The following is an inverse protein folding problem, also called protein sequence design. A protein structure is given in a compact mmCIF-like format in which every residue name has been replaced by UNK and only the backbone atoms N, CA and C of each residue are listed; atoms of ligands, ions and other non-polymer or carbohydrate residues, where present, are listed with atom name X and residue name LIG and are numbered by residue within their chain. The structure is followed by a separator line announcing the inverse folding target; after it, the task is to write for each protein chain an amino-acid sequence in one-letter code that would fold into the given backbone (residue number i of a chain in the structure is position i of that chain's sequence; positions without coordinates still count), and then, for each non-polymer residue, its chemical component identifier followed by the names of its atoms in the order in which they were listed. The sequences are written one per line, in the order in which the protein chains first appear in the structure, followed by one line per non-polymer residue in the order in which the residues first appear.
data_IF_089556831317
#
_entry.id   IF_089556831317
#
_cell.length_a   1.000
_cell.length_b   1.000
_cell.length_c   1.000
_cell.angle_alpha   90.00
_cell.angle_beta   90.00
_cell.angle_gamma   90.00
#
_symmetry.space_group_name_H-M   'P 1'
#
loop_
_entity.id
_entity.type
_entity.pdbx_description
1 polymer ?
#
# COMPACT_ATOMS: atom_id res chain seq x y z
N UNK A 1 -10.53 -21.69 -5.15
CA UNK A 1 -10.92 -20.56 -4.73
C UNK A 1 -10.79 -19.84 -3.18
N UNK A 2 -10.12 -19.02 -3.54
CA UNK A 2 -9.80 -18.75 -2.67
C UNK A 2 -9.06 -17.02 -3.05
N UNK A 3 -10.51 -15.94 -2.69
CA UNK A 3 -10.46 -14.40 -3.13
C UNK A 3 -9.77 -14.13 -1.45
N UNK A 4 -8.66 -13.35 -1.75
CA UNK A 4 -8.44 -12.84 -0.11
C UNK A 4 -9.26 -11.62 -0.15
N UNK A 5 -10.18 -12.33 0.42
CA UNK A 5 -10.67 -10.70 1.06
C UNK A 5 -9.94 -10.07 2.30
N UNK A 6 -9.48 -9.42 1.53
CA UNK A 6 -9.61 -7.88 2.49
C UNK A 6 -10.93 -7.66 3.04
N UNK A 7 -10.61 -7.47 4.47
CA UNK A 7 -11.88 -7.48 5.19
C UNK A 7 -13.04 -6.53 4.52
N UNK A 8 -14.19 -7.17 4.93
CA UNK A 8 -15.56 -6.17 4.63
C UNK A 8 -15.76 -4.71 5.36
N UNK A 9 -15.44 -4.69 6.40
CA UNK A 9 -15.52 -3.39 7.53
C UNK A 9 -15.51 -2.21 6.64
N UNK A 10 -16.38 -1.43 6.77
CA UNK A 10 -16.61 -0.18 5.50
C UNK A 10 -17.31 0.85 6.59
N UNK A 11 -16.69 1.99 6.05
CA UNK A 11 -17.28 3.19 7.19
C UNK A 11 -18.06 4.51 6.09
N UNK A 12 -18.98 4.73 6.71
CA UNK A 12 -19.35 5.88 5.91
C UNK A 12 -19.21 7.54 5.65
N UNK A 13 -18.15 8.01 4.73
CA UNK A 13 -17.67 9.10 4.21
C UNK A 13 -18.62 10.11 4.14
N UNK A 14 -18.34 11.51 4.86
CA UNK A 14 -19.80 12.76 4.66
C UNK A 14 -20.36 12.80 3.25
N UNK A 15 -19.96 12.23 2.16
CA UNK A 15 -19.96 12.24 0.77
C UNK A 15 -21.29 10.95 0.79
N UNK A 16 -21.79 10.30 1.79
CA UNK A 16 -22.69 9.48 1.50
C UNK A 16 -22.23 7.77 1.25
N UNK A 17 -21.31 7.80 0.70
CA UNK A 17 -20.24 6.75 -0.13
C UNK A 17 -19.54 5.78 1.18
N UNK A 18 -19.95 4.01 0.98
CA UNK A 18 -19.02 3.87 2.29
C UNK A 18 -17.69 3.43 1.51
N UNK A 19 -16.53 3.15 2.14
CA UNK A 19 -15.02 3.02 2.49
C UNK A 19 -15.02 1.90 2.97
N UNK A 20 -13.98 1.24 2.34
CA UNK A 20 -13.16 0.08 3.15
C UNK A 20 -11.30 0.62 2.99
N UNK A 21 -10.94 -0.16 3.31
CA UNK A 21 -9.61 -0.32 4.01
C UNK A 21 -8.75 -0.15 2.48
N UNK A 22 -9.23 -0.40 1.69
CA UNK A 22 -8.51 -0.43 0.24
C UNK A 22 -8.53 1.27 -0.36
N UNK A 23 -9.80 1.07 -0.17
CA UNK A 23 -10.15 3.02 -0.68
C UNK A 23 -9.33 4.09 0.24
N UNK A 24 -9.11 3.68 1.46
CA UNK A 24 -8.24 4.65 2.34
C UNK A 24 -6.97 4.25 1.96
N UNK A 25 -6.10 2.69 2.10
CA UNK A 25 -4.80 3.32 1.55
C UNK A 25 -4.37 3.84 0.14
N UNK A 26 -5.51 3.40 -0.59
CA UNK A 26 -5.38 4.43 -2.09
C UNK A 26 -5.34 5.73 -2.07
N UNK A 27 -6.28 6.29 -1.31
CA UNK A 27 -6.04 7.28 -0.86
C UNK A 27 -4.67 8.00 -0.93
N UNK A 28 -4.62 7.57 0.32
CA UNK A 28 -3.15 8.16 1.49
C UNK A 28 -1.93 7.39 0.78
N UNK A 29 -2.06 6.47 -0.02
CA UNK A 29 -0.58 6.22 -0.38
C UNK A 29 -0.54 5.66 -1.93
N UNK A 30 -1.78 5.86 -2.75
CA UNK A 30 -2.00 6.12 -4.13
C UNK A 30 -2.08 4.23 -4.75
N UNK A 31 -2.09 3.63 -3.57
CA UNK A 31 -2.02 1.97 -3.52
C UNK A 31 -2.74 1.75 -4.73
N UNK A 32 -3.14 1.11 -5.42
CA UNK A 32 -4.44 -0.28 -6.56
C UNK A 32 -4.27 -1.23 -5.17
N UNK A 33 -6.04 -1.71 -5.67
CA UNK A 33 -6.13 -2.77 -5.06
C UNK A 33 -4.67 -4.26 -5.15
N UNK A 34 -4.05 -4.23 -6.50
CA UNK A 34 -3.27 -5.27 -6.72
C UNK A 34 -1.77 -4.74 -5.48
N UNK A 35 -1.37 -3.55 -5.57
CA UNK A 35 -0.88 -3.21 -4.94
C UNK A 35 -0.93 -3.52 -2.90
N UNK A 36 -2.26 -3.37 -2.88
CA UNK A 36 -2.90 -3.71 -1.32
C UNK A 36 -2.67 -5.31 -0.95
N UNK A 37 -3.14 -5.90 -2.43
CA UNK A 37 -2.80 -7.52 -2.20
C UNK A 37 -1.40 -8.21 -2.49
N UNK A 38 -0.63 -7.74 -2.77
CA UNK A 38 0.80 -8.09 -3.08
C UNK A 38 1.28 -7.67 -1.36
N UNK A 39 1.03 -6.62 -0.65
CA UNK A 39 1.24 -5.70 0.29
C UNK A 39 1.07 -7.43 1.44
N UNK A 40 -0.64 -7.57 1.62
CA UNK A 40 -1.50 -8.50 2.31
C UNK A 40 -0.63 -9.48 2.10
N UNK A 41 -0.35 -9.85 0.59
CA UNK A 41 0.18 -11.67 0.76
C UNK A 41 1.56 -11.30 0.99
N UNK A 42 2.91 -10.35 1.36
CA UNK A 42 3.90 -10.12 1.82
C UNK A 42 3.83 -10.44 3.33
N UNK A 43 2.35 -9.90 3.90
CA UNK A 43 2.29 -10.21 5.27
C UNK A 43 2.27 -11.48 6.20
N UNK A 44 1.73 -12.41 5.34
CA UNK A 44 1.20 -13.70 5.64
C UNK A 44 2.13 -14.74 5.70
N UNK A 45 3.45 -14.53 5.91
CA UNK A 45 4.80 -15.20 5.80
C UNK A 45 5.96 -14.53 5.75
N UNK A 46 7.13 -15.53 5.39
CA UNK A 46 8.21 -15.01 5.25
C UNK A 46 8.99 -14.15 4.26
N UNK A 47 9.76 -13.98 4.09
CA UNK A 47 10.94 -13.36 2.94
C UNK A 47 10.53 -14.25 1.13
N UNK A 48 9.84 -13.86 0.65
CA UNK A 48 9.27 -14.37 -0.60
C UNK A 48 10.19 -13.23 -2.08
N UNK A 49 10.31 -14.90 -3.22
CA UNK A 49 10.68 -14.51 -4.26
C UNK A 49 9.36 -13.74 -5.13
N UNK A 50 10.06 -12.84 -5.97
CA UNK A 50 8.73 -12.34 -7.24
C UNK A 50 8.05 -13.61 -8.17
N UNK A 51 9.10 -14.93 -8.30
CA UNK A 51 8.43 -16.03 -8.63
C UNK A 51 7.42 -16.47 -7.94
N UNK A 52 7.64 -16.34 -7.16
CA UNK A 52 6.43 -16.80 -5.86
C UNK A 52 5.31 -16.40 -5.69
N UNK A 53 5.67 -15.10 -5.11
CA UNK A 53 4.39 -14.13 -5.41
C UNK A 53 3.40 -14.14 -6.79
N UNK A 54 4.15 -14.50 -8.01
CA UNK A 54 3.40 -14.26 -8.87
C UNK A 54 2.44 -15.69 -8.99
N UNK A 55 2.88 -16.90 -9.06
CA UNK A 55 2.68 -18.36 -8.62
C UNK A 55 1.35 -18.27 -7.13
N UNK A 56 1.66 -17.57 -6.50
CA UNK A 56 0.58 -17.57 -5.05
C UNK A 56 -0.31 -16.45 -5.44
N UNK A 57 -0.17 -14.99 -6.01
CA UNK A 57 -0.94 -14.17 -5.76
C UNK A 57 -1.70 -14.37 -7.82
N UNK A 58 -1.10 -14.78 -8.36
CA UNK A 58 -1.35 -15.49 -9.81
C UNK A 58 -1.59 -14.19 -10.43
N UNK A 59 -0.62 -13.10 -10.68
CA UNK A 59 -0.46 -11.84 -11.23
C UNK A 59 0.22 -11.66 -12.03
N UNK A 60 0.75 -11.25 -13.13
CA UNK A 60 1.63 -10.74 -13.81
C UNK A 60 2.89 -10.26 -12.74
N UNK A 61 4.02 -10.87 -13.54
CA UNK A 61 5.31 -10.49 -13.21
C UNK A 61 5.73 -8.82 -13.31
N UNK A 62 5.18 -8.22 -14.14
CA UNK A 62 5.19 -7.34 -14.05
C UNK A 62 4.53 -6.55 -13.29
N UNK A 63 3.13 -6.92 -12.87
CA UNK A 63 2.24 -6.47 -11.93
C UNK A 63 3.12 -6.28 -10.46
N UNK A 64 3.30 -7.45 -10.29
CA UNK A 64 4.16 -7.59 -9.19
C UNK A 64 5.37 -7.06 -8.99
N UNK A 65 6.10 -6.76 -9.78
CA UNK A 65 7.33 -5.73 -9.88
C UNK A 65 7.11 -4.52 -9.71
N UNK A 66 6.04 -3.80 -10.17
CA UNK A 66 5.78 -2.17 -10.03
C UNK A 66 5.09 -2.37 -8.62
N UNK A 67 4.54 -3.44 -8.19
CA UNK A 67 3.76 -2.99 -6.68
C UNK A 67 4.83 -3.12 -5.60
N UNK A 68 5.64 -3.98 -5.43
CA UNK A 68 7.01 -3.97 -4.86
C UNK A 68 7.88 -3.01 -4.75
N UNK A 69 7.77 -2.37 -6.06
CA UNK A 69 8.75 -1.00 -6.07
C UNK A 69 8.03 -0.21 -5.39
N UNK A 70 6.68 0.26 -5.75
CA UNK A 70 6.06 0.93 -5.16
C UNK A 70 5.63 1.08 -3.39
N UNK A 71 6.09 0.02 -3.27
CA UNK A 71 6.06 -0.74 -1.50
C UNK A 71 7.28 -0.57 -1.07
N UNK A 72 8.22 -0.22 -1.51
CA UNK A 72 10.00 -0.01 -0.75
C UNK A 72 9.90 1.72 -1.05
N UNK A 73 9.46 2.12 -2.26
CA UNK A 73 9.54 3.66 -2.19
C UNK A 73 8.64 4.01 -0.97
N UNK A 74 7.79 3.38 -0.03
CA UNK A 74 7.03 4.25 0.67
C UNK A 74 7.54 3.60 2.12
N UNK A 75 8.14 2.99 1.76
CA UNK A 75 8.93 2.03 2.81
C UNK A 75 7.85 1.11 3.55
N UNK A 76 6.99 0.53 3.33
CA UNK A 76 5.84 -0.70 3.95
C UNK A 76 6.60 -1.97 3.92
N UNK A 77 7.62 -2.36 2.35
CA UNK A 77 8.54 -3.88 2.69
C UNK A 77 9.76 -3.51 2.53
N UNK A 78 10.53 -4.36 2.56
CA UNK A 78 12.03 -4.37 2.63
C UNK A 78 12.65 -5.53 1.57
N UNK A 79 13.37 -5.18 1.20
CA UNK A 79 14.36 -6.02 0.42
C UNK A 79 15.50 -6.77 0.91
N UNK A 80 15.47 -7.94 0.78
CA UNK A 80 17.11 -8.82 1.45
C UNK A 80 17.50 -9.54 -0.10
N UNK A 81 18.98 -9.34 -0.29
CA UNK A 81 19.79 -9.79 -1.07
C UNK A 81 19.76 -11.38 -0.71
N UNK A 82 19.31 -12.48 -1.59
CA UNK A 82 19.97 -13.48 -1.38
C UNK A 82 21.69 -14.06 -1.23
N UNK A 83 21.88 -14.44 -0.41
CA UNK A 83 22.88 -14.86 -0.19
C UNK A 83 23.07 -16.01 -1.48
N UNK A 84 24.62 -16.05 -2.35
CA UNK A 84 25.19 -17.49 -2.42
C UNK A 84 24.38 -17.66 -4.31
N UNK A 85 23.46 -16.33 -4.87
CA UNK A 85 23.52 -16.85 -6.50
C UNK A 85 25.13 -16.43 -6.84
N UNK A 86 25.26 -17.76 -7.58
CA UNK A 86 26.26 -18.24 -8.62
C UNK A 86 26.08 -17.88 -9.96
N UNK A 87 24.93 -17.09 -10.09
CA UNK A 87 24.50 -17.08 -11.67
C UNK A 87 24.33 -15.21 -11.89
N UNK A 88 25.56 -14.41 -11.84
CA UNK A 88 25.38 -13.52 -12.77
C UNK A 88 24.86 -12.34 -12.41
N UNK A 89 23.66 -12.33 -11.41
CA UNK A 89 22.47 -11.33 -11.15
C UNK A 89 21.92 -11.49 -9.77
N UNK A 90 21.97 -10.60 -8.95
CA UNK A 90 21.39 -10.63 -7.53
C UNK A 90 19.74 -11.09 -7.75
N UNK A 91 19.75 -11.50 -6.81
CA UNK A 91 17.90 -12.18 -6.87
C UNK A 91 17.88 -11.38 -5.62
N UNK A 92 16.76 -11.41 -5.20
CA UNK A 92 16.35 -10.30 -3.99
C UNK A 92 14.78 -11.10 -3.59
N UNK A 93 14.51 -10.99 -2.21
CA UNK A 93 13.56 -11.47 -1.67
C UNK A 93 12.72 -10.66 -0.84
N UNK A 94 11.49 -10.20 -0.54
CA UNK A 94 10.97 -8.76 -0.26
C UNK A 94 9.89 -10.09 1.17
N UNK A 95 10.16 -8.71 1.87
CA UNK A 95 9.05 -8.94 3.53
C UNK A 95 8.62 -7.56 3.77
N UNK A 96 7.46 -7.98 4.26
CA UNK A 96 6.67 -7.06 4.75
C UNK A 96 7.23 -6.60 5.74
N UNK A 97 7.24 -5.02 6.85
CA UNK A 97 7.76 -5.12 8.13
C UNK A 97 6.89 -5.53 9.13
N UNK A 98 7.65 -5.47 10.22
CA UNK A 98 6.99 -6.37 11.25
C UNK A 98 5.34 -5.75 11.26
N UNK A 99 4.37 -6.24 11.77
CA UNK A 99 3.41 -6.04 11.62
C UNK A 99 2.73 -4.41 12.95
N UNK A 100 3.16 -4.65 13.99
CA UNK A 100 2.89 -3.71 14.72
C UNK A 100 3.78 -2.00 14.09
N UNK A 101 4.95 -2.63 13.44
CA UNK A 101 5.30 -0.76 12.93
C UNK A 101 4.75 -1.02 11.47
N UNK A 102 4.54 -1.62 11.14
CA UNK A 102 3.14 -1.47 9.71
C UNK A 102 2.20 -0.64 10.11
N UNK A 103 1.55 -1.44 11.10
CA UNK A 103 -0.08 -0.60 11.89
C UNK A 103 0.46 0.51 12.38
N UNK A 104 1.50 0.71 12.60
CA UNK A 104 1.96 2.30 13.84
C UNK A 104 2.02 3.21 12.32
N UNK A 105 2.45 2.89 11.63
CA UNK A 105 2.93 3.72 10.59
C UNK A 105 1.66 4.06 9.93
N UNK A 106 0.79 2.73 9.29
CA UNK A 106 -0.45 3.41 9.12
C UNK A 106 -1.15 4.36 9.34
N UNK A 107 -1.33 3.92 10.81
CA UNK A 107 -2.28 5.06 11.52
C UNK A 107 -1.07 6.36 11.66
N UNK A 108 -0.48 6.68 11.98
CA UNK A 108 0.34 7.94 11.87
C UNK A 108 -0.33 8.74 10.70
N UNK A 109 0.55 7.67 9.33
CA UNK A 109 0.06 8.99 8.34
C UNK A 109 -1.37 9.15 7.57
N UNK A 110 -2.36 8.20 8.25
CA UNK A 110 -3.65 8.48 7.70
C UNK A 110 -3.86 9.61 8.81
N UNK A 111 -4.08 9.66 9.63
CA UNK A 111 -3.64 10.87 10.90
C UNK A 111 -3.37 12.08 10.15
N UNK A 112 -1.74 12.20 10.04
CA UNK A 112 -1.41 13.36 9.39
C UNK A 112 -2.07 13.77 7.68
N UNK A 113 -1.84 12.57 7.30
CA UNK A 113 -3.08 13.03 5.83
C UNK A 113 -4.50 13.68 5.87
N UNK A 114 -5.15 13.44 7.01
CA UNK A 114 -6.69 13.85 7.71
C UNK A 114 -5.99 15.68 8.09
N UNK A 115 -5.29 15.33 9.06
CA UNK A 115 -4.94 17.12 9.42
C UNK A 115 -4.55 18.09 8.60
N UNK A 116 -3.76 17.07 7.52
CA UNK A 116 -3.13 18.14 6.12
C UNK A 116 -4.16 18.42 5.05
N UNK A 117 -5.22 17.79 5.07
CA UNK A 117 -5.98 17.82 4.45
C UNK A 117 -7.34 18.91 4.63
N UNK A 118 -7.35 19.18 6.11
CA UNK A 118 -8.08 19.31 6.85
C UNK A 118 -7.33 21.51 6.62
N UNK A 119 -6.07 21.43 6.87
CA UNK A 119 -5.29 22.63 7.03
C UNK A 119 -5.49 23.00 5.25
N UNK A 120 -5.26 22.39 4.53
CA UNK A 120 -4.95 22.92 2.77
C UNK A 120 -6.31 23.20 2.70
N UNK A 121 -8.14 22.99 3.02
CA UNK A 121 -9.62 23.76 3.00
C UNK A 121 -9.49 24.80 3.96
N UNK A 122 -8.35 25.10 5.20
CA UNK A 122 -9.10 26.09 5.55
C UNK A 122 -7.99 27.47 4.78
N UNK A 123 -7.49 26.93 4.44
CA UNK A 123 -6.01 28.14 3.41
C UNK A 123 -6.60 28.39 2.12
N UNK A 124 -7.30 27.36 1.34
CA UNK A 124 -7.49 27.76 0.01
C UNK A 124 -9.19 27.87 -0.20
N UNK A 125 -9.73 27.32 0.56
CA UNK A 125 -11.47 27.34 0.39
C UNK A 125 -12.15 28.89 0.73
N UNK A 126 -11.74 29.68 0.01
CA UNK A 126 -12.46 30.90 0.10
C UNK A 126 -13.48 31.09 -0.97
N UNK A 127 -14.39 32.32 -1.02
CA UNK A 127 -14.82 32.56 -2.09
C UNK A 127 -14.11 33.71 -2.77
N UNK A 128 -14.40 33.24 -4.33
CA UNK A 128 -14.07 34.18 -5.09
C UNK A 128 -14.44 35.62 -5.33
N UNK A 129 -13.03 36.36 -4.81
CA UNK A 129 -13.37 37.72 -5.00
C UNK A 129 -14.29 38.63 -5.99
N UNK A 130 -15.39 38.89 -6.49
CA UNK A 130 -16.34 39.26 -7.34
C UNK A 130 -15.48 41.00 -7.34
N UNK A 131 -14.23 41.13 -8.23
CA UNK A 131 -13.80 42.90 -8.07
C UNK A 131 -15.00 43.59 -9.47
N UNK A 132 -15.81 44.24 -8.80
CA UNK A 132 -16.90 45.11 -8.93
C UNK A 132 -15.95 46.13 -10.22
#
# INVERSE_FOLDING_TARGET
MSQSQISGSRIKLPSGKDAGLVDILSFCYSLSETDVQVLMGLMRGDARGTEELEKELKLSKASINRSLNKLLEINLVMRIKEPGNKAGRPRYLYKAKDYNELKGKMLGDIKECSDKMAELVDQEFKPLEVKA
#
